data_IF_800182083489
#
_entry.id   IF_800182083489
#
_cell.length_a   1.000
_cell.length_b   1.000
_cell.length_c   1.000
_cell.angle_alpha   90.00
_cell.angle_beta   90.00
_cell.angle_gamma   90.00
#
_symmetry.space_group_name_H-M   'P 1'
#
loop_
_entity.id
_entity.type
_entity.pdbx_description
1 polymer ?
#
# COMPACT_ATOMS: atom_id res chain seq x y z
N UNK A 1 -25.78 -39.02 -7.18
CA UNK A 1 -24.79 -37.86 -7.20
C UNK A 1 -25.36 -36.73 -6.17
N UNK A 2 -24.36 -36.60 -5.01
CA UNK A 2 -24.88 -35.30 -4.72
C UNK A 2 -23.90 -34.04 -5.05
N UNK A 3 -24.81 -33.02 -5.81
CA UNK A 3 -23.99 -32.01 -6.18
C UNK A 3 -23.19 -31.10 -5.24
N UNK A 4 -22.32 -31.00 -4.56
CA UNK A 4 -21.32 -30.56 -3.94
C UNK A 4 -21.08 -29.23 -4.33
N UNK A 5 -22.29 -28.34 -4.00
CA UNK A 5 -21.99 -26.97 -4.62
C UNK A 5 -21.61 -26.12 -3.17
N UNK A 6 -20.30 -25.86 -3.44
CA UNK A 6 -19.44 -25.15 -2.20
C UNK A 6 -20.27 -23.79 -1.72
N UNK A 7 -20.87 -23.98 -0.30
CA UNK A 7 -21.61 -22.87 0.42
C UNK A 7 -21.40 -21.32 -0.67
N UNK A 8 -22.08 -20.70 -0.27
CA UNK A 8 -21.56 -19.13 -0.67
C UNK A 8 -20.32 -18.51 0.11
N UNK A 9 -21.11 -19.05 1.86
CA UNK A 9 -19.75 -18.17 2.84
C UNK A 9 -18.54 -18.75 2.77
N UNK A 10 -18.43 -20.30 2.14
CA UNK A 10 -17.02 -20.90 1.97
C UNK A 10 -16.70 -20.50 1.11
N UNK A 11 -17.18 -20.30 -0.53
CA UNK A 11 -16.52 -19.18 -1.76
C UNK A 11 -15.95 -18.37 -1.54
N UNK A 12 -17.01 -17.15 -0.44
CA UNK A 12 -15.89 -16.15 0.00
C UNK A 12 -15.18 -16.16 0.91
N UNK A 13 -15.20 -16.89 1.97
CA UNK A 13 -13.69 -17.11 3.27
C UNK A 13 -12.54 -17.86 2.36
N UNK A 14 -13.02 -18.78 1.41
CA UNK A 14 -11.40 -18.83 0.27
C UNK A 14 -10.86 -17.78 -0.64
N UNK A 15 -12.02 -17.11 -1.34
CA UNK A 15 -11.26 -16.27 -1.80
C UNK A 15 -10.79 -14.90 -1.04
N UNK A 16 -10.97 -14.29 -0.07
CA UNK A 16 -10.91 -13.50 1.14
C UNK A 16 -9.26 -14.23 1.47
N UNK A 17 -9.34 -15.38 1.56
CA UNK A 17 -7.79 -16.11 1.94
C UNK A 17 -6.80 -15.97 0.74
N UNK A 18 -7.11 -16.34 -0.33
CA UNK A 18 -6.71 -16.28 -1.56
C UNK A 18 -5.87 -14.91 -2.24
N UNK A 19 -6.64 -14.15 -2.04
CA UNK A 19 -6.59 -12.36 -2.05
C UNK A 19 -5.30 -11.90 -0.90
N UNK A 20 -5.40 -12.65 -0.03
CA UNK A 20 -4.65 -12.18 1.40
C UNK A 20 -3.60 -12.71 1.24
N UNK A 21 -3.64 -13.78 0.69
CA UNK A 21 -1.98 -15.05 0.11
C UNK A 21 -1.73 -14.26 -0.73
N UNK A 22 -2.19 -13.80 -1.69
CA UNK A 22 -1.16 -13.47 -2.88
C UNK A 22 -0.75 -11.51 -2.35
N UNK A 23 -1.61 -10.88 -1.93
CA UNK A 23 -0.83 -9.57 -1.36
C UNK A 23 0.12 -9.42 -0.73
N UNK A 24 0.50 -10.83 0.36
CA UNK A 24 1.62 -11.13 1.03
C UNK A 24 3.09 -11.88 0.77
N UNK A 25 2.48 -12.60 -0.55
CA UNK A 25 3.62 -13.04 -1.31
C UNK A 25 3.53 -12.00 -2.53
N UNK A 26 2.77 -11.27 -2.90
CA UNK A 26 3.63 -9.83 -3.59
C UNK A 26 4.19 -9.22 -2.76
N UNK A 27 3.62 -8.87 -1.08
CA UNK A 27 4.49 -7.61 -0.53
C UNK A 27 5.84 -8.40 -0.59
N UNK A 28 5.71 -9.90 -0.34
CA UNK A 28 7.34 -10.26 -0.07
C UNK A 28 8.64 -10.39 -1.23
N UNK A 29 7.92 -9.91 -2.52
CA UNK A 29 8.46 -10.49 -3.48
C UNK A 29 9.04 -8.97 -3.75
N UNK A 30 7.91 -7.62 -3.60
CA UNK A 30 8.52 -6.32 -3.62
C UNK A 30 9.47 -6.15 -2.66
N UNK A 31 9.39 -6.40 -1.15
CA UNK A 31 10.15 -6.21 -0.61
C UNK A 31 11.67 -6.52 -0.72
N UNK A 32 12.01 -7.98 -1.16
CA UNK A 32 13.04 -8.67 -1.75
C UNK A 32 13.48 -7.40 -2.58
N UNK A 33 13.04 -7.62 -3.87
CA UNK A 33 13.58 -6.67 -5.05
C UNK A 33 13.94 -5.21 -4.92
N UNK A 34 13.30 -4.28 -3.46
CA UNK A 34 13.38 -3.59 -3.37
C UNK A 34 14.94 -3.68 -2.30
N UNK A 35 15.40 -4.42 -1.73
CA UNK A 35 17.03 -4.68 -1.18
C UNK A 35 17.97 -4.03 -1.85
N UNK A 36 17.94 -3.99 -3.45
CA UNK A 36 19.59 -3.86 -3.96
C UNK A 36 19.73 -2.12 -4.04
N UNK A 37 18.06 -1.75 -3.72
CA UNK A 37 18.50 -0.15 -3.72
C UNK A 37 19.01 0.44 -2.07
N UNK A 38 19.19 -0.44 -1.18
CA UNK A 38 20.02 -0.08 -0.05
C UNK A 38 21.54 -0.41 -0.09
N UNK A 39 22.06 -0.99 -1.23
CA UNK A 39 23.73 -0.72 -1.91
C UNK A 39 24.28 0.42 -1.44
N UNK A 40 23.32 1.12 -1.58
CA UNK A 40 23.85 3.02 -1.50
C UNK A 40 24.87 3.30 -2.59
N UNK A 41 24.95 2.53 -3.66
CA UNK A 41 25.90 2.77 -5.32
C UNK A 41 25.21 4.00 -5.63
N UNK A 42 25.77 4.57 -6.19
CA UNK A 42 25.14 5.81 -7.08
C UNK A 42 25.01 5.24 -8.80
N UNK A 43 25.62 4.08 -8.98
CA UNK A 43 25.01 3.55 -10.16
C UNK A 43 23.69 2.66 -10.04
N UNK A 44 23.44 2.39 -8.99
CA UNK A 44 22.02 1.73 -8.97
C UNK A 44 20.94 2.83 -8.40
N UNK A 45 21.09 3.90 -7.98
CA UNK A 45 20.60 5.07 -7.66
C UNK A 45 20.09 5.79 -8.79
N UNK A 46 21.12 6.27 -9.58
CA UNK A 46 20.84 6.91 -10.68
C UNK A 46 20.24 8.25 -10.33
N UNK A 47 18.92 8.28 -11.23
CA UNK A 47 18.53 10.06 -10.62
C UNK A 47 18.00 10.11 -9.54
N UNK A 48 18.01 8.94 -7.95
CA UNK A 48 17.98 9.53 -7.38
C UNK A 48 19.22 9.62 -6.08
N UNK A 49 20.21 9.90 -7.23
CA UNK A 49 20.96 10.41 -6.02
C UNK A 49 20.94 11.32 -5.00
N UNK A 50 20.73 12.28 -5.60
CA UNK A 50 20.09 13.94 -4.71
C UNK A 50 19.58 13.51 -3.68
N UNK A 51 18.25 12.76 -3.31
CA UNK A 51 17.13 12.67 -2.93
C UNK A 51 17.46 11.34 -2.20
N UNK A 52 18.69 10.92 -1.85
CA UNK A 52 18.77 9.32 -1.32
C UNK A 52 17.88 8.49 -0.21
N UNK A 53 17.92 9.71 0.88
CA UNK A 53 17.86 9.72 1.72
C UNK A 53 15.86 9.81 2.11
N UNK A 54 15.17 10.81 0.69
CA UNK A 54 13.73 10.84 1.03
C UNK A 54 13.28 9.45 0.38
N UNK A 55 14.20 8.85 -0.44
CA UNK A 55 14.16 7.59 -0.95
C UNK A 55 14.06 6.43 -0.06
N UNK A 56 15.38 6.39 0.76
CA UNK A 56 15.20 5.59 1.54
C UNK A 56 14.43 5.57 2.94
N UNK A 57 13.85 6.26 2.97
CA UNK A 57 12.96 6.92 4.02
C UNK A 57 11.37 6.02 3.66
N UNK A 58 11.20 6.07 2.16
CA UNK A 58 10.07 5.83 1.88
C UNK A 58 10.46 4.47 1.54
N UNK A 59 11.22 3.91 1.41
CA UNK A 59 11.07 2.43 1.00
C UNK A 59 11.16 1.59 2.56
N UNK A 60 12.01 1.78 3.38
CA UNK A 60 11.94 1.45 4.71
C UNK A 60 10.86 1.47 5.24
N UNK A 61 10.24 3.02 5.37
CA UNK A 61 9.18 3.09 5.90
C UNK A 61 7.79 2.21 5.45
N UNK A 62 8.18 2.58 3.90
CA UNK A 62 6.81 1.20 3.06
C UNK A 62 7.01 0.09 3.86
N UNK A 63 7.94 -0.68 3.63
CA UNK A 63 8.49 -2.03 4.43
C UNK A 63 7.81 -2.16 5.70
N UNK A 64 8.17 -1.23 6.33
CA UNK A 64 7.17 -1.24 8.24
C UNK A 64 5.75 -1.31 7.89
N UNK A 65 5.64 -0.72 7.32
CA UNK A 65 3.50 -0.49 6.90
C UNK A 65 3.25 -1.84 6.27
N UNK A 66 3.77 -2.58 5.19
CA UNK A 66 3.55 -3.59 4.93
C UNK A 66 3.76 -4.70 5.63
N UNK A 67 4.50 -5.20 6.39
CA UNK A 67 4.65 -6.02 7.23
C UNK A 67 3.57 -5.79 8.23
N UNK A 68 3.77 -5.09 9.08
CA UNK A 68 2.66 -4.53 10.12
C UNK A 68 1.62 -4.14 9.85
N UNK A 69 1.10 -3.75 8.48
CA UNK A 69 -0.63 -3.73 7.87
C UNK A 69 -1.09 -5.17 8.54
N UNK A 70 -0.91 -5.77 8.13
CA UNK A 70 -1.50 -7.68 8.19
C UNK A 70 -2.11 -7.37 9.89
N UNK A 71 -0.85 -7.54 10.06
CA UNK A 71 -0.81 -7.80 12.14
C UNK A 71 -2.22 -6.68 12.30
N UNK A 72 -2.21 -5.60 12.01
CA UNK A 72 -3.29 -4.53 12.37
C UNK A 72 -4.57 -4.95 12.13
N UNK A 73 -4.70 -5.50 10.97
CA UNK A 73 -6.12 -5.58 10.43
C UNK A 73 -6.66 -7.04 11.17
N UNK A 74 -5.46 -7.96 11.19
CA UNK A 74 -6.30 -9.18 11.89
C UNK A 74 -7.03 -8.91 13.05
N UNK A 75 -8.16 -8.94 13.35
CA UNK A 75 -9.47 -9.16 14.19
C UNK A 75 -8.60 -9.51 15.63
N UNK A 76 -8.03 -10.94 15.87
CA UNK A 76 -7.23 -11.06 17.08
C UNK A 76 -5.97 -11.08 18.10
N UNK A 77 -5.87 -9.83 16.95
CA UNK A 77 -3.82 -9.04 17.47
C UNK A 77 -4.92 -7.94 18.49
N UNK A 78 -6.02 -7.40 18.16
CA UNK A 78 -6.71 -6.22 19.14
C UNK A 78 -7.13 -7.09 20.45
N UNK A 79 -7.64 -8.17 20.53
CA UNK A 79 -8.34 -8.87 21.81
C UNK A 79 -7.28 -9.32 22.33
N UNK A 80 -6.44 -10.10 21.49
CA UNK A 80 -5.65 -11.10 22.16
C UNK A 80 -3.84 -10.93 22.41
N UNK A 81 -3.82 -10.39 21.73
CA UNK A 81 -2.15 -9.53 21.75
C UNK A 81 -1.99 -7.87 21.91
N UNK A 82 -2.90 -6.96 22.40
CA UNK A 82 -3.03 -5.90 22.79
C UNK A 82 -1.81 -5.20 22.67
N UNK A 83 -0.76 -5.70 23.70
CA UNK A 83 0.63 -5.02 23.83
C UNK A 83 1.23 -4.82 22.13
N UNK A 84 1.04 -5.36 21.59
CA UNK A 84 1.51 -6.11 20.16
C UNK A 84 1.14 -4.94 19.29
N UNK A 85 -0.15 -5.28 19.18
CA UNK A 85 -1.33 -4.40 18.49
C UNK A 85 -0.73 -2.92 18.23
N UNK A 86 -0.42 -2.52 19.74
CA UNK A 86 -0.49 -0.79 19.82
C UNK A 86 1.52 -0.62 19.47
N UNK A 87 2.09 -1.47 19.55
CA UNK A 87 3.28 -1.43 19.55
C UNK A 87 3.47 -1.39 17.91
N UNK A 88 2.99 -2.44 17.05
CA UNK A 88 3.20 -2.50 15.76
C UNK A 88 2.02 -1.23 15.30
N UNK A 89 1.09 -1.15 15.77
CA UNK A 89 0.27 0.41 15.35
C UNK A 89 1.25 1.69 14.77
N UNK A 90 2.04 2.23 16.07
CA UNK A 90 3.04 2.75 16.25
C UNK A 90 3.79 3.08 15.26
N UNK A 91 4.33 1.56 15.29
CA UNK A 91 5.58 1.06 13.56
C UNK A 91 5.07 1.34 12.61
N UNK A 92 3.55 1.40 12.35
CA UNK A 92 2.87 1.59 11.02
C UNK A 92 2.55 3.01 10.74
N UNK A 93 2.14 3.78 11.98
CA UNK A 93 2.33 5.05 12.06
C UNK A 93 3.47 5.71 11.22
N UNK A 94 4.54 5.85 12.19
CA UNK A 94 5.63 5.80 11.75
C UNK A 94 6.47 5.89 10.53
N UNK A 95 6.53 4.61 10.54
CA UNK A 95 6.45 3.92 8.85
C UNK A 95 5.93 4.74 7.56
N UNK A 96 4.41 5.07 7.86
CA UNK A 96 3.26 5.77 6.81
C UNK A 96 4.48 7.45 6.92
N UNK A 97 4.46 7.91 7.67
CA UNK A 97 4.69 9.06 8.00
C UNK A 97 6.05 9.31 7.05
N UNK A 98 7.11 8.71 7.26
CA UNK A 98 7.84 8.43 6.96
C UNK A 98 8.23 8.28 5.35
N UNK A 99 7.71 7.28 4.81
CA UNK A 99 7.19 6.81 3.48
C UNK A 99 6.54 7.87 3.04
N UNK A 100 5.41 7.98 3.41
CA UNK A 100 4.81 9.08 2.68
C UNK A 100 5.50 10.40 2.33
N UNK A 101 6.80 11.42 3.21
CA UNK A 101 7.07 12.53 3.05
C UNK A 101 8.41 12.37 2.06
N UNK A 102 8.84 11.04 2.21
CA UNK A 102 9.35 10.03 0.80
C UNK A 102 9.36 10.37 -0.37
N UNK A 103 7.81 9.88 -0.23
CA UNK A 103 7.05 9.78 -1.31
C UNK A 103 6.66 10.97 -2.05
N UNK A 104 6.09 12.25 -1.18
CA UNK A 104 6.11 13.59 -1.75
C UNK A 104 7.13 14.49 -2.22
N UNK A 105 8.45 13.80 -1.94
CA UNK A 105 9.83 15.02 -2.78
C UNK A 105 10.25 13.91 -3.64
N UNK A 106 9.92 12.38 -3.56
CA UNK A 106 10.01 11.48 -5.22
C UNK A 106 8.92 11.88 -5.82
N UNK A 107 8.02 12.37 -5.65
CA UNK A 107 6.84 12.94 -6.77
C UNK A 107 7.41 14.22 -6.99
N UNK A 108 7.87 14.65 -6.59
CA UNK A 108 7.79 16.34 -7.03
C UNK A 108 9.50 16.28 -7.80
N UNK A 109 10.39 15.86 -7.50
CA UNK A 109 11.35 15.21 -8.05
C UNK A 109 12.05 14.92 -9.31
N UNK A 110 11.53 13.42 -9.46
CA UNK A 110 12.17 12.26 -9.79
C UNK A 110 11.14 12.25 -10.54
N UNK A 111 9.81 12.05 -10.73
CA UNK A 111 8.00 11.71 -10.94
C UNK A 111 8.00 13.01 -12.46
N UNK A 112 8.23 13.53 -12.60
CA UNK A 112 7.67 14.60 -13.91
C UNK A 112 8.64 14.62 -14.94
N UNK A 113 9.78 14.29 -14.36
CA UNK A 113 10.73 13.35 -15.69
C UNK A 113 10.11 12.38 -16.38
N UNK A 114 9.19 11.85 -16.09
CA UNK A 114 8.54 10.62 -16.90
C UNK A 114 7.25 10.73 -17.22
N UNK A 115 6.64 11.58 -16.30
CA UNK A 115 5.34 12.71 -16.91
C UNK A 115 4.57 13.72 -15.68
N UNK A 116 3.69 14.31 -15.99
CA UNK A 116 3.06 15.22 -15.10
C UNK A 116 1.80 14.15 -14.54
N UNK A 117 0.98 13.65 -15.37
CA UNK A 117 0.14 12.91 -15.14
C UNK A 117 0.98 12.07 -14.17
N UNK A 118 2.04 11.28 -13.95
CA UNK A 118 2.39 10.21 -13.28
C UNK A 118 3.07 11.18 -11.59
N UNK A 119 3.18 12.14 -12.08
CA UNK A 119 3.81 13.01 -10.75
C UNK A 119 2.34 13.28 -9.72
N UNK A 120 1.48 13.94 -10.61
CA UNK A 120 -0.20 14.09 -9.61
C UNK A 120 -0.43 13.06 -9.20
N UNK A 121 -0.74 12.19 -9.97
CA UNK A 121 -1.45 10.78 -8.93
C UNK A 121 -0.16 9.99 -7.95
N UNK A 122 0.88 10.66 -7.82
CA UNK A 122 1.74 9.77 -6.73
C UNK A 122 1.63 10.95 -5.92
N UNK A 123 1.40 12.25 -5.67
CA UNK A 123 0.91 13.14 -4.66
C UNK A 123 -0.39 13.16 -4.20
N UNK A 124 -1.04 12.54 -5.29
CA UNK A 124 -2.46 12.80 -4.78
C UNK A 124 -2.14 11.34 -4.18
N UNK A 125 -2.04 10.07 -4.49
CA UNK A 125 -1.96 8.77 -3.81
C UNK A 125 -1.20 8.89 -1.76
N UNK A 126 0.20 9.71 -2.35
CA UNK A 126 1.03 9.99 -0.91
C UNK A 126 -0.18 10.70 0.14
N UNK A 127 -0.22 11.70 -0.39
CA UNK A 127 -1.58 12.22 0.35
C UNK A 127 -2.67 11.79 1.19
N UNK A 128 -3.33 11.10 0.25
CA UNK A 128 -4.64 10.33 0.97
C UNK A 128 -4.02 8.87 1.27
N UNK A 129 -3.07 8.45 1.24
CA UNK A 129 -2.27 7.74 1.87
C UNK A 129 -1.97 8.11 3.63
N UNK A 130 -1.13 9.22 3.84
CA UNK A 130 -1.04 10.04 5.07
C UNK A 130 -2.00 10.27 5.69
N UNK A 131 -2.93 11.03 4.81
CA UNK A 131 -4.19 11.31 5.46
C UNK A 131 -5.07 10.68 6.03
N UNK A 132 -5.31 9.19 5.23
CA UNK A 132 -5.61 8.50 5.82
C UNK A 132 -4.98 7.32 7.07
N UNK A 133 -3.46 7.12 7.27
CA UNK A 133 -3.16 6.90 8.66
C UNK A 133 -3.38 7.74 9.67
N UNK A 134 -3.20 9.29 9.17
CA UNK A 134 -3.75 10.26 10.74
C UNK A 134 -5.02 9.84 11.18
N UNK A 135 -5.44 9.71 10.32
CA UNK A 135 -7.42 9.64 10.88
C UNK A 135 -7.38 8.28 11.30
N UNK A 136 -6.68 7.56 11.15
CA UNK A 136 -6.68 6.23 11.16
C UNK A 136 -5.89 6.46 13.27
N UNK A 137 -5.01 7.09 13.22
CA UNK A 137 -4.38 7.47 14.83
C UNK A 137 -5.66 8.13 15.31
N UNK A 138 -5.83 9.22 14.93
CA UNK A 138 -6.74 10.41 15.40
C UNK A 138 -8.24 9.37 15.92
N UNK A 139 -8.41 8.73 15.46
CA UNK A 139 -9.61 7.32 15.78
C UNK A 139 -9.31 6.64 16.75
N UNK A 140 -8.61 6.03 16.64
CA UNK A 140 -7.93 4.82 17.70
C UNK A 140 -8.05 5.46 19.16
N UNK A 141 -7.40 7.11 18.84
CA UNK A 141 -6.80 7.95 20.50
C UNK A 141 -8.16 8.23 20.98
N UNK A 142 -8.73 8.68 20.38
CA UNK A 142 -10.36 9.17 20.62
C UNK A 142 -11.18 7.98 20.87
N UNK A 143 -10.78 6.44 21.16
CA UNK A 143 -11.49 5.42 21.24
C UNK A 143 -12.98 4.83 20.01
N UNK A 144 -12.79 5.44 18.73
CA UNK A 144 -13.70 5.63 17.59
C UNK A 144 -13.67 4.29 17.06
N UNK A 145 -14.09 3.26 17.38
CA UNK A 145 -13.09 2.12 17.00
C UNK A 145 -13.65 1.68 15.49
N UNK A 146 -14.97 2.01 15.33
CA UNK A 146 -15.50 1.86 13.70
C UNK A 146 -15.31 2.32 12.67
N UNK A 147 -14.52 4.25 13.39
CA UNK A 147 -14.13 4.60 12.44
C UNK A 147 -12.66 4.67 12.28
N UNK A 148 -11.84 3.73 13.52
CA UNK A 148 -10.73 3.48 13.22
C UNK A 148 -10.49 1.99 12.22
N UNK A 149 -11.04 1.12 12.26
CA UNK A 149 -11.30 0.70 11.62
C UNK A 149 -11.30 0.92 9.92
N UNK A 150 -11.98 1.78 9.67
CA UNK A 150 -12.52 2.31 8.24
C UNK A 150 -11.29 2.47 7.58
N UNK A 151 -10.61 4.03 8.76
CA UNK A 151 -9.39 4.76 8.13
C UNK A 151 -8.31 3.24 8.07
N UNK A 152 -8.01 2.69 9.10
CA UNK A 152 -6.79 2.04 9.35
C UNK A 152 -6.99 1.27 7.83
N UNK A 153 -8.13 0.44 7.60
CA UNK A 153 -8.48 -0.57 6.08
C UNK A 153 -7.59 0.75 4.86
N UNK A 154 -8.42 1.73 4.78
CA UNK A 154 -8.19 2.68 3.45
C UNK A 154 -6.66 3.27 3.71
N UNK A 155 -6.17 3.51 4.80
CA UNK A 155 -4.34 3.66 4.74
C UNK A 155 -3.63 2.27 4.15
N UNK A 156 -4.11 0.96 4.82
CA UNK A 156 -3.69 -0.26 4.23
C UNK A 156 -4.17 -0.59 2.74
N UNK A 157 -5.34 0.09 2.04
CA UNK A 157 -5.10 -0.17 0.77
C UNK A 157 -4.05 0.51 0.09
N UNK A 158 -3.82 1.82 0.12
CA UNK A 158 -3.04 2.92 0.02
C UNK A 158 -1.26 2.35 0.10
N UNK A 159 -1.19 1.72 1.21
CA UNK A 159 -0.11 0.98 1.57
C UNK A 159 0.19 -0.28 0.30
N UNK A 160 -0.86 -1.12 0.03
CA UNK A 160 -0.76 -2.51 -0.99
C UNK A 160 -0.85 -1.46 -2.22
N UNK A 161 -1.52 -0.65 -2.51
CA UNK A 161 -1.21 0.34 -4.07
C UNK A 161 0.35 0.42 -4.45
N UNK A 162 1.38 0.55 -3.60
CA UNK A 162 2.58 0.50 -4.25
C UNK A 162 3.47 -0.92 -4.97
N UNK A 163 2.52 -1.57 -4.39
CA UNK A 163 3.02 -3.35 -4.35
C UNK A 163 1.94 -3.89 -6.04
N UNK A 164 0.38 -3.40 -6.10
CA UNK A 164 -0.17 -2.99 -7.26
C UNK A 164 0.09 -2.59 -8.22
N UNK A 165 0.75 -1.54 -8.30
CA UNK A 165 0.86 -0.84 -9.39
C UNK A 165 2.30 -1.42 -9.83
N UNK A 166 3.36 -1.94 -9.17
CA UNK A 166 4.83 -2.40 -9.16
C UNK A 166 4.53 -3.63 -10.05
N UNK A 167 3.51 -4.53 -9.72
CA UNK A 167 3.13 -5.78 -10.59
C UNK A 167 2.31 -5.35 -11.13
N UNK A 168 1.82 -4.57 -11.47
CA UNK A 168 0.89 -4.08 -13.00
C UNK A 168 1.93 -3.59 -14.04
N UNK A 169 3.19 -3.21 -13.78
CA UNK A 169 4.11 -2.77 -14.67
C UNK A 169 4.59 -3.70 -15.39
N UNK A 170 4.56 -4.93 -14.87
CA UNK A 170 5.31 -6.64 -15.09
C UNK A 170 4.39 -7.14 -16.56
N UNK A 171 3.01 -6.41 -16.17
CA UNK A 171 1.86 -7.40 -16.93
C UNK A 171 1.70 -7.46 -18.58
N UNK A 172 2.24 -8.38 -19.00
CA UNK A 172 2.57 -8.06 -20.82
C UNK A 172 1.30 -7.02 -21.49
N UNK A 173 0.14 -7.83 -21.13
CA UNK A 173 -1.46 -6.85 -20.92
C UNK A 173 -0.90 -5.23 -20.78
N UNK A 174 -0.70 -4.71 -19.84
CA UNK A 174 0.09 -2.97 -19.55
C UNK A 174 1.24 -2.55 -20.02
N UNK A 175 2.10 -3.48 -20.98
CA UNK A 175 2.92 -3.03 -21.60
C UNK A 175 2.75 -2.81 -23.34
N UNK A 176 1.29 -3.39 -23.64
CA UNK A 176 0.63 -3.37 -24.98
C UNK A 176 -0.47 -2.16 -24.98
N UNK A 177 -0.48 -1.23 -23.70
CA UNK A 177 -1.36 -0.17 -23.56
C UNK A 177 -0.67 1.31 -23.82
N UNK A 178 0.39 1.45 -23.80
CA UNK A 178 1.64 2.27 -24.14
C UNK A 178 2.92 2.27 -23.43
N UNK A 179 3.56 3.20 -23.57
CA UNK A 179 4.56 3.64 -22.89
C UNK A 179 4.66 3.85 -21.26
N UNK A 180 5.72 3.54 -20.57
CA UNK A 180 5.84 3.64 -18.91
C UNK A 180 5.06 4.77 -18.83
N UNK A 181 5.77 5.95 -19.45
CA UNK A 181 5.42 7.61 -19.62
C UNK A 181 3.31 7.81 -19.22
N UNK A 182 3.19 7.15 -20.45
CA UNK A 182 1.83 7.27 -21.00
C UNK A 182 0.89 6.51 -19.83
N UNK A 183 1.08 5.26 -19.52
CA UNK A 183 0.02 4.56 -18.86
C UNK A 183 0.59 4.71 -17.16
N UNK A 184 0.97 5.23 -16.29
CA UNK A 184 2.07 5.14 -15.35
C UNK A 184 1.03 6.14 -14.43
N UNK A 185 0.39 7.01 -14.88
CA UNK A 185 -0.51 7.92 -14.04
C UNK A 185 -1.95 7.07 -13.92
N UNK A 186 -2.19 6.30 -14.56
CA UNK A 186 -3.38 5.99 -15.03
C UNK A 186 -3.16 4.13 -13.91
N UNK A 187 -1.87 3.13 -14.33
CA UNK A 187 -1.82 2.51 -13.40
C UNK A 187 -1.67 3.07 -11.82
N UNK A 188 -0.97 4.13 -11.44
CA UNK A 188 -1.36 4.45 -9.96
C UNK A 188 -2.96 4.86 -9.76
N UNK A 189 -3.41 5.19 -10.08
CA UNK A 189 -4.37 5.55 -9.81
C UNK A 189 -5.74 4.77 -9.77
N UNK A 190 -5.60 3.53 -10.48
CA UNK A 190 -6.49 2.20 -10.56
C UNK A 190 -5.72 1.37 -9.50
N UNK A 191 -4.78 1.37 -8.72
CA UNK A 191 -3.87 0.91 -7.76
C UNK A 191 -4.45 1.14 -6.81
N UNK A 192 -5.16 2.13 -6.45
CA UNK A 192 -5.72 2.42 -4.70
C UNK A 192 -7.06 3.02 -5.17
N UNK A 193 -7.74 3.28 -6.06
CA UNK A 193 -9.03 3.63 -6.08
C UNK A 193 -10.39 2.36 -6.45
N UNK A 194 -10.04 2.19 -7.31
CA UNK A 194 -10.88 0.67 -7.73
C UNK A 194 -11.03 0.16 -6.36
N UNK A 195 -9.96 -0.56 -5.74
CA UNK A 195 -9.81 -1.21 -4.12
C UNK A 195 -10.69 -0.78 -3.18
N UNK A 196 -10.21 0.78 -3.23
CA UNK A 196 -10.77 1.67 -2.07
C UNK A 196 -12.71 2.09 -1.97
N UNK A 197 -12.81 2.25 -3.64
CA UNK A 197 -14.46 1.53 -3.81
C UNK A 197 -14.95 0.89 -3.36
N UNK A 198 -14.41 -0.41 -4.23
CA UNK A 198 -14.65 -1.65 -3.70
C UNK A 198 -14.70 -2.14 -2.23
N UNK A 199 -14.21 -1.26 -1.33
CA UNK A 199 -14.35 -1.64 0.08
C UNK A 199 -15.28 -0.32 0.58
N UNK A 200 -15.33 0.13 0.42
CA UNK A 200 -16.53 1.68 0.54
C UNK A 200 -17.85 0.78 0.07
N UNK A 201 -18.43 0.83 -0.75
CA UNK A 201 -19.72 -0.63 -1.98
C UNK A 201 -19.82 -1.31 -0.45
N UNK A 202 -18.57 -2.05 -0.32
CA UNK A 202 -19.39 -3.11 0.42
C UNK A 202 -19.32 -2.90 2.78
N UNK A 203 -19.13 -2.08 2.66
CA UNK A 203 -19.61 -1.23 3.76
C UNK A 203 -20.42 -0.60 4.09
N UNK A 204 -20.88 0.00 2.98
CA UNK A 204 -22.24 0.39 3.13
C UNK A 204 -23.72 -0.40 2.57
N UNK A 205 -22.90 -1.74 2.19
CA UNK A 205 -24.48 -2.50 2.02
C UNK A 205 -24.70 -3.27 3.57
#
# INVERSE_FOLDING_TARGET
>A
MRDRRLSPRYLETMLRRLVAAVILIASAVFVVRAFHLFTFRPEVLGKYVPVRWFLFGHIAGGMAALVTGPFQLWRASRSRYRRAHRVAGRVYVVGVVLAASGALVLASTAAPGVSWAYAISLHVLATVWLGSTLLAWRTAVKRQIVKHEAWATRSYIATVAFVAQALSFELPLVARLGTFAEVAGTVVWLSWTVPMFAYDVRREA
#
